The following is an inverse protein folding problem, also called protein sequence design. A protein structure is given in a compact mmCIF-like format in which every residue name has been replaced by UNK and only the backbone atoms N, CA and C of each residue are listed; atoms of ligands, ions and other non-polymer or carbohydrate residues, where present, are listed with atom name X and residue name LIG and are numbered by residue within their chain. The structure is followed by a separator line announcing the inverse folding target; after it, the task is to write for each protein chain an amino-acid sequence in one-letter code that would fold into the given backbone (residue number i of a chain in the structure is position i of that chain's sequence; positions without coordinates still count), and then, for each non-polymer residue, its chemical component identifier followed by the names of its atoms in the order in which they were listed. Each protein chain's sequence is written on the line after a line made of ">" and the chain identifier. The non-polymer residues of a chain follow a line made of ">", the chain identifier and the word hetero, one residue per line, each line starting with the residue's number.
data_IF_563562505596
#
_entry.id   IF_563562505596
#
_cell.length_a   1.000
_cell.length_b   1.000
_cell.length_c   1.000
_cell.angle_alpha   90.00
_cell.angle_beta   90.00
_cell.angle_gamma   90.00
#
_symmetry.space_group_name_H-M   'P 1'
#
loop_
_entity.id
_entity.type
_entity.pdbx_description
1 polymer ?
#
# COMPACT_ATOMS: atom_id res chain seq x y z
N UNK A 1 32.89 11.85 -14.24
CA UNK A 1 31.62 11.20 -13.27
C UNK A 1 30.39 11.07 -13.78
N UNK A 2 30.55 9.51 -14.54
CA UNK A 2 28.79 8.73 -14.83
C UNK A 2 28.00 9.04 -13.95
N UNK A 3 27.05 9.70 -13.84
CA UNK A 3 25.74 9.83 -12.77
C UNK A 3 24.54 8.81 -12.73
N UNK A 4 24.94 7.92 -11.95
CA UNK A 4 24.13 6.72 -12.15
C UNK A 4 22.65 6.65 -12.36
N UNK A 5 21.83 5.69 -12.90
CA UNK A 5 20.50 6.36 -13.15
C UNK A 5 19.86 5.86 -11.59
N UNK A 6 19.03 6.56 -11.92
CA UNK A 6 17.95 6.40 -10.35
C UNK A 6 17.01 5.22 -9.80
N UNK A 7 17.10 4.17 -10.94
CA UNK A 7 16.49 3.16 -11.16
C UNK A 7 17.17 1.72 -10.44
N UNK A 8 18.48 2.07 -10.31
CA UNK A 8 19.45 1.39 -9.29
C UNK A 8 19.57 1.89 -7.47
N UNK A 9 18.87 2.19 -7.54
CA UNK A 9 18.44 2.76 -6.09
C UNK A 9 17.18 2.04 -5.43
N UNK A 10 16.75 1.76 -6.50
CA UNK A 10 14.92 1.35 -6.31
C UNK A 10 15.09 0.32 -5.16
N UNK A 11 14.09 0.17 -4.06
CA UNK A 11 14.02 -0.61 -2.77
C UNK A 11 12.46 -1.52 -2.85
N UNK A 12 13.12 -2.21 -3.66
CA UNK A 12 11.90 -3.11 -3.73
C UNK A 12 10.60 -3.44 -2.62
N UNK A 13 11.11 -3.78 -1.71
CA UNK A 13 10.22 -3.37 -0.62
C UNK A 13 9.03 -2.49 -0.64
N UNK A 14 9.81 -1.06 -0.61
CA UNK A 14 9.02 0.54 -0.81
C UNK A 14 8.15 0.08 -1.72
N UNK A 15 8.73 -0.33 -3.45
CA UNK A 15 7.55 -0.75 -4.46
C UNK A 15 6.34 -1.58 -3.92
N UNK A 16 7.01 -2.81 -3.61
CA UNK A 16 5.53 -3.66 -2.97
C UNK A 16 4.64 -3.20 -2.11
N UNK A 17 5.61 -2.46 -1.64
CA UNK A 17 4.29 -2.02 -0.44
C UNK A 17 3.40 -0.68 -0.58
N UNK A 18 3.45 0.10 -1.92
CA UNK A 18 3.11 1.39 -2.70
C UNK A 18 1.72 0.46 -3.67
N UNK A 19 2.73 -0.34 -4.38
CA UNK A 19 1.65 -1.58 -5.24
C UNK A 19 0.75 -1.91 -4.38
N UNK A 20 0.71 -2.34 -3.35
CA UNK A 20 -0.43 -3.44 -2.18
C UNK A 20 -0.93 -2.00 -1.67
N UNK A 21 -1.00 -0.59 -1.46
CA UNK A 21 -2.06 0.54 -1.68
C UNK A 21 -2.84 0.95 -2.79
N UNK A 22 -2.17 0.79 -3.48
CA UNK A 22 -2.75 0.89 -4.95
C UNK A 22 -4.23 -0.13 -5.50
N UNK A 23 -4.07 -1.16 -4.63
CA UNK A 23 -4.88 -2.86 -4.83
C UNK A 23 -6.22 -2.27 -4.55
N UNK A 24 -6.20 -1.29 -3.46
CA UNK A 24 -7.34 -0.70 -2.98
C UNK A 24 -8.07 0.36 -4.38
N UNK A 25 -8.32 -0.04 -5.33
CA UNK A 25 -9.10 1.17 -6.02
C UNK A 25 -10.34 0.91 -6.77
N UNK A 26 -10.77 1.89 -7.47
CA UNK A 26 -12.45 1.49 -7.99
C UNK A 26 -13.25 1.27 -6.87
N UNK A 27 -13.58 -0.08 -6.67
CA UNK A 27 -15.51 -0.69 -6.48
C UNK A 27 -15.03 -1.30 -4.67
N UNK A 28 -13.17 -1.56 -5.43
CA UNK A 28 -12.78 -2.79 -4.34
C UNK A 28 -12.72 -1.71 -2.87
N UNK A 29 -13.71 -2.18 -1.88
CA UNK A 29 -13.63 -1.87 0.06
C UNK A 29 -12.78 -2.71 0.58
N UNK A 30 -12.64 -3.84 0.78
CA UNK A 30 -11.61 -4.73 1.05
C UNK A 30 -11.32 -6.01 0.37
N UNK A 31 -9.79 -6.05 1.04
CA UNK A 31 -8.92 -7.51 0.32
C UNK A 31 -8.47 -8.02 1.00
N UNK A 32 -8.14 -9.52 1.27
CA UNK A 32 -7.55 -10.58 2.31
C UNK A 32 -6.48 -11.37 1.67
N UNK A 33 -5.22 -11.16 2.66
CA UNK A 33 -4.13 -11.79 1.94
C UNK A 33 -4.26 -12.75 1.21
N UNK A 34 -4.34 -13.52 1.07
CA UNK A 34 -4.82 -14.74 -0.02
C UNK A 34 -5.23 -13.56 -1.68
N UNK A 35 -5.82 -12.85 -1.35
CA UNK A 35 -6.35 -11.88 -2.78
C UNK A 35 -4.90 -11.48 -3.20
N UNK A 36 -4.45 -10.49 -1.82
CA UNK A 36 -3.29 -9.68 -2.06
C UNK A 36 -2.10 -10.34 -2.96
N UNK A 37 -1.89 -11.64 -2.20
CA UNK A 37 -0.71 -12.56 -2.61
C UNK A 37 -0.84 -13.00 -3.81
N UNK A 38 -2.22 -13.44 -4.54
CA UNK A 38 -2.24 -13.47 -5.92
C UNK A 38 -2.07 -12.03 -6.52
N UNK A 39 -2.81 -11.46 -6.62
CA UNK A 39 -2.44 -9.86 -7.44
C UNK A 39 -0.71 -9.38 -7.59
N UNK A 40 -0.16 -9.37 -6.29
CA UNK A 40 0.85 -8.62 -5.94
C UNK A 40 2.19 -9.90 -6.85
N UNK A 41 1.75 -10.95 -6.82
CA UNK A 41 2.92 -12.63 -7.09
C UNK A 41 4.02 -12.41 -6.02
N UNK A 42 3.11 -12.21 -4.90
CA UNK A 42 4.24 -12.00 -3.66
C UNK A 42 3.98 -12.91 -3.20
N UNK A 43 4.97 -13.72 -1.82
CA UNK A 43 4.39 -15.10 -1.24
C UNK A 43 3.35 -14.32 0.03
N UNK A 44 2.50 -15.22 0.99
CA UNK A 44 1.72 -14.54 1.54
C UNK A 44 1.96 -13.87 2.71
N UNK A 45 3.61 -14.65 3.30
CA UNK A 45 4.41 -13.84 4.34
C UNK A 45 4.92 -12.20 4.38
N UNK A 46 5.05 -12.29 3.06
CA UNK A 46 5.49 -11.30 2.34
C UNK A 46 4.41 -10.10 2.38
N UNK A 47 3.61 -10.18 2.06
CA UNK A 47 1.94 -9.46 2.02
C UNK A 47 1.83 -9.15 3.48
N UNK A 48 1.65 -10.32 4.28
CA UNK A 48 1.66 -10.07 5.42
C UNK A 48 2.12 -9.31 6.00
N UNK A 49 3.62 -8.99 5.89
CA UNK A 49 4.61 -8.10 6.62
C UNK A 49 4.56 -6.88 6.32
N UNK A 50 4.22 -6.38 4.66
CA UNK A 50 3.52 -5.13 4.20
C UNK A 50 2.33 -4.87 4.86
N UNK A 51 1.11 -5.47 5.05
CA UNK A 51 0.15 -5.11 5.69
C UNK A 51 -0.11 -4.87 7.40
N UNK A 52 1.22 -5.49 7.65
CA UNK A 52 0.90 -5.57 9.41
C UNK A 52 2.43 -4.21 9.66
N UNK A 53 2.99 -3.78 8.70
CA UNK A 53 3.83 -2.68 7.93
C UNK A 53 2.62 -1.32 8.14
N UNK A 54 2.22 -1.38 7.30
CA UNK A 54 1.18 -0.45 6.62
C UNK A 54 0.16 -0.18 7.64
N UNK A 55 -0.71 -1.36 8.62
CA UNK A 55 -1.53 -1.13 9.80
C UNK A 55 -0.94 -0.33 10.77
N UNK A 56 0.50 -0.57 11.36
CA UNK A 56 0.75 -0.08 12.35
C UNK A 56 1.47 1.55 11.54
N UNK A 57 1.67 1.80 10.73
CA UNK A 57 1.54 3.21 10.13
C UNK A 57 -0.12 4.39 9.33
N UNK A 58 -1.09 3.05 9.91
CA UNK A 58 -2.36 3.99 9.86
C UNK A 58 -2.71 4.42 8.29
N UNK A 59 -1.95 3.68 6.98
CA UNK A 59 -2.18 3.77 5.34
C UNK A 59 -3.37 2.58 5.40
N UNK A 60 -3.74 0.84 5.97
CA UNK A 60 -4.60 0.11 5.90
C UNK A 60 -4.79 0.01 7.60
N UNK A 61 -6.02 -0.51 8.03
CA UNK A 61 -7.00 -0.83 8.33
C UNK A 61 -7.23 -2.57 8.54
N UNK A 62 -7.13 -3.61 9.23
CA UNK A 62 -7.95 -4.90 8.99
C UNK A 62 -9.38 -4.77 10.15
N UNK A 63 -10.41 -5.09 9.07
CA UNK A 63 -11.43 -5.07 9.37
C UNK A 63 -11.75 -6.60 10.96
N UNK A 64 -11.96 -6.04 11.70
CA UNK A 64 -11.82 -7.21 12.92
C UNK A 64 -12.87 -8.58 12.50
N UNK A 65 -14.06 -8.44 11.64
CA UNK A 65 -14.85 -9.48 11.22
C UNK A 65 -14.43 -9.93 10.39
N UNK A 66 -14.39 -9.75 8.81
CA UNK A 66 -14.03 -9.83 7.69
C UNK A 66 -12.31 -10.83 7.88
N UNK A 67 -11.71 -10.17 8.71
CA UNK A 67 -10.00 -10.22 8.58
C UNK A 67 -9.42 -9.41 7.18
N UNK A 68 -10.72 -9.27 6.50
CA UNK A 68 -9.59 -8.76 5.64
C UNK A 68 -9.35 -7.05 5.60
N UNK A 69 -8.28 -6.54 4.67
CA UNK A 69 -7.89 -4.92 4.90
C UNK A 69 -8.53 -4.04 4.01
N UNK A 70 -7.91 -2.90 4.23
CA UNK A 70 -8.61 -1.51 3.77
C UNK A 70 -7.89 -0.71 3.46
N UNK A 71 -8.25 0.72 2.63
CA UNK A 71 -7.07 2.17 3.11
C UNK A 71 -7.65 2.57 4.42
N UNK A 72 -6.70 2.90 5.43
CA UNK A 72 -6.95 3.18 6.31
C UNK A 72 -6.67 4.82 6.34
N UNK A 73 -7.24 5.32 7.86
CA UNK A 73 -7.13 7.58 7.57
C UNK A 73 -6.44 7.55 7.44
N UNK A 74 -4.75 7.52 7.50
CA UNK A 74 -3.53 8.19 6.65
C UNK A 74 -3.67 8.35 5.21
N UNK A 75 -3.98 7.65 4.48
CA UNK A 75 -4.55 7.73 3.16
C UNK A 75 -5.35 8.62 2.49
N UNK A 76 -5.99 9.18 3.18
CA UNK A 76 -6.68 10.12 3.27
C UNK A 76 -6.09 11.21 3.51
N UNK A 77 -5.36 11.31 4.42
CA UNK A 77 -4.60 12.86 5.23
C UNK A 77 -3.65 13.02 4.00
N UNK A 78 -2.83 12.04 3.43
CA UNK A 78 -2.57 12.62 2.45
C UNK A 78 -2.85 12.96 0.96
N UNK A 79 -3.63 12.31 0.54
CA UNK A 79 -4.85 13.02 -0.35
C UNK A 79 -4.97 13.84 -0.36
N UNK A 80 -5.59 14.89 0.65
CA UNK A 80 -6.36 16.23 1.15
C UNK A 80 -5.17 17.11 1.66
N UNK A 81 -3.98 16.48 2.10
CA UNK A 81 -2.17 17.38 1.24
C UNK A 81 -2.09 17.64 0.15
N UNK A 82 -2.04 16.58 -0.23
CA UNK A 82 -1.91 16.55 -1.78
C UNK A 82 -2.86 17.67 -2.81
N UNK A 83 -4.21 17.26 -2.46
CA UNK A 83 -5.09 18.45 -2.71
C UNK A 83 -4.78 20.53 -2.32
N UNK A 84 -4.54 20.68 -1.28
CA UNK A 84 -4.23 21.61 -0.39
C UNK A 84 -3.14 22.18 -0.77
N UNK A 85 -2.13 21.61 -1.48
CA UNK A 85 -0.32 21.89 -2.48
C UNK A 85 -1.32 22.23 -3.75
N UNK A 86 -1.79 21.77 -4.55
CA UNK A 86 -2.45 21.73 -5.67
C UNK A 86 -3.07 23.22 -5.97
N UNK A 87 -3.75 23.47 -5.02
CA UNK A 87 -4.20 24.89 -4.76
C UNK A 87 -5.90 24.46 -5.71
N UNK A 88 -6.14 23.26 -5.62
CA UNK A 88 -8.05 22.80 -5.55
C UNK A 88 -8.64 22.80 -5.00
#
# INVERSE_FOLDING_TARGET
>A
MVKREKSNYIIQAVVHALTLLEEFSGDVDELGVTELSKRLKLHKNNVFRLLATLEEKGYIEQNKITENYRLGIKSLELGQTFIRQMGV
#
